data_IF_622162614209
#
_entry.id   IF_622162614209
#
_cell.length_a   1.000
_cell.length_b   1.000
_cell.length_c   1.000
_cell.angle_alpha   90.00
_cell.angle_beta   90.00
_cell.angle_gamma   90.00
#
_symmetry.space_group_name_H-M   'P 1'
#
loop_
_entity.id
_entity.type
_entity.pdbx_description
1 polymer ?
#
# COMPACT_ATOMS: atom_id res chain seq x y z
N UNK A 1 -13.81 14.08 -2.65
CA UNK A 1 -12.67 14.35 -3.21
C UNK A 1 -11.83 13.05 -4.07
N UNK A 2 -11.72 13.22 -5.22
CA UNK A 2 -10.76 11.86 -5.57
C UNK A 2 -9.24 11.53 -5.22
N UNK A 3 -9.25 10.24 -5.62
CA UNK A 3 -7.27 9.86 -5.82
C UNK A 3 -7.09 9.99 -6.77
N UNK A 4 -5.94 10.44 -6.65
CA UNK A 4 -4.55 10.37 -7.73
C UNK A 4 -4.70 9.27 -8.40
N UNK A 5 -4.37 8.83 -9.65
CA UNK A 5 -4.54 7.19 -9.84
C UNK A 5 -3.73 7.29 -11.40
N UNK A 6 -2.78 6.25 -11.97
CA UNK A 6 -1.99 6.19 -12.87
C UNK A 6 -2.98 5.32 -13.98
N UNK A 7 -3.12 4.73 -14.83
CA UNK A 7 -3.71 4.10 -15.84
C UNK A 7 -2.91 3.25 -17.03
N UNK A 8 -3.05 2.30 -17.02
CA UNK A 8 -2.42 1.57 -18.08
C UNK A 8 -3.29 0.52 -18.83
N UNK A 9 -3.15 -0.30 -20.14
CA UNK A 9 -3.52 -1.38 -20.70
C UNK A 9 -4.84 -1.24 -20.57
N UNK A 10 -4.99 -2.78 -21.24
CA UNK A 10 -6.89 -2.61 -20.99
C UNK A 10 -7.58 -4.08 -20.90
N UNK A 11 -8.98 -4.03 -20.80
CA UNK A 11 -9.30 -5.65 -20.16
C UNK A 11 -9.63 -5.54 -19.22
N UNK A 12 -9.71 -6.73 -18.25
CA UNK A 12 -10.07 -6.40 -16.45
C UNK A 12 -9.16 -5.88 -15.58
N UNK A 13 -10.19 -5.48 -14.98
CA UNK A 13 -9.67 -4.18 -14.45
C UNK A 13 -8.69 -4.37 -13.12
N UNK A 14 -7.74 -4.19 -12.56
CA UNK A 14 -6.39 -4.55 -11.27
C UNK A 14 -6.53 -3.31 -10.54
N UNK A 15 -7.00 -2.40 -9.31
CA UNK A 15 -6.60 -1.73 -8.58
C UNK A 15 -5.05 -2.11 -7.99
N UNK A 16 -4.74 -1.21 -8.07
CA UNK A 16 -3.07 -1.47 -6.73
C UNK A 16 -2.93 -0.28 -6.17
N UNK A 17 -2.91 -0.73 -5.07
CA UNK A 17 -2.49 0.30 -3.66
C UNK A 17 -1.54 -0.18 -2.99
N UNK A 18 -0.71 1.10 -2.93
CA UNK A 18 0.78 1.39 -2.34
C UNK A 18 0.54 0.75 -0.37
N UNK A 19 1.80 0.73 0.03
CA UNK A 19 2.41 0.90 1.73
C UNK A 19 2.25 2.07 2.20
N UNK A 20 2.03 2.36 3.33
CA UNK A 20 2.70 3.49 4.31
C UNK A 20 3.78 4.01 3.49
N UNK A 21 3.34 5.23 3.21
CA UNK A 21 4.94 5.80 2.81
C UNK A 21 4.64 5.62 1.16
N UNK A 22 3.98 5.16 0.40
CA UNK A 22 4.34 4.70 -0.65
C UNK A 22 3.22 5.78 -1.66
N UNK A 23 3.99 5.11 -2.86
CA UNK A 23 2.91 5.70 -4.29
C UNK A 23 2.44 5.14 -5.38
N UNK A 24 1.88 5.66 -6.07
CA UNK A 24 1.40 4.93 -7.34
C UNK A 24 2.57 4.34 -8.22
N UNK A 25 3.91 5.33 -7.87
CA UNK A 25 5.16 5.35 -8.31
C UNK A 25 5.67 3.84 -8.19
N UNK A 26 5.54 3.91 -6.70
CA UNK A 26 6.18 2.28 -6.59
C UNK A 26 6.17 0.98 -7.14
N UNK A 27 4.73 1.20 -8.44
CA UNK A 27 3.87 -0.29 -9.06
C UNK A 27 4.02 -0.17 -10.34
N UNK A 28 5.00 0.95 -10.85
CA UNK A 28 4.96 1.32 -12.44
C UNK A 28 5.77 0.35 -13.64
N UNK A 29 6.79 -0.44 -13.01
CA UNK A 29 7.17 -1.81 -13.46
C UNK A 29 6.24 -2.91 -13.57
N UNK A 30 5.72 -2.96 -12.66
CA UNK A 30 4.64 -4.28 -12.62
C UNK A 30 3.27 -3.78 -13.15
N UNK A 31 2.85 -2.46 -13.18
CA UNK A 31 1.56 -2.16 -13.55
C UNK A 31 1.77 -1.82 -15.26
N UNK A 32 3.38 -1.53 -16.09
CA UNK A 32 3.38 -1.78 -17.48
C UNK A 32 3.41 -3.31 -17.69
N UNK A 33 4.01 -4.06 -16.77
CA UNK A 33 4.09 -5.44 -17.53
C UNK A 33 3.08 -5.93 -17.42
N UNK A 34 1.99 -5.46 -16.54
CA UNK A 34 0.27 -6.13 -16.36
C UNK A 34 -0.49 -5.42 -17.03
N UNK A 35 0.29 -4.34 -17.53
CA UNK A 35 -0.99 -3.80 -18.73
C UNK A 35 -1.04 -4.44 -20.28
N UNK A 36 -0.17 -4.73 -20.44
CA UNK A 36 -0.21 -6.03 -21.97
C UNK A 36 -1.47 -7.06 -21.87
N UNK A 37 -2.26 -7.31 -20.82
CA UNK A 37 -2.95 -8.25 -20.43
C UNK A 37 -4.19 -7.62 -19.77
N UNK A 38 -4.21 -6.39 -18.85
CA UNK A 38 -5.03 -6.10 -18.08
C UNK A 38 -5.19 -4.92 -18.18
N UNK A 39 -6.36 -4.11 -17.56
CA UNK A 39 -6.30 -2.79 -17.13
C UNK A 39 -5.44 -2.28 -15.49
N UNK A 40 -4.93 -2.01 -15.55
CA UNK A 40 -4.46 -1.62 -14.04
C UNK A 40 -4.36 0.09 -13.90
N UNK A 41 -5.11 -0.41 -12.25
CA UNK A 41 -5.08 1.44 -12.23
C UNK A 41 -4.23 1.78 -10.78
N UNK A 42 -3.27 2.40 -10.65
CA UNK A 42 -2.10 2.13 -9.66
C UNK A 42 -2.67 3.61 -9.00
N UNK A 43 -3.27 3.53 -7.82
CA UNK A 43 -3.58 5.12 -7.07
C UNK A 43 -2.82 5.29 -5.78
N UNK A 44 -2.31 6.95 -5.75
CA UNK A 44 -2.14 7.07 -4.24
C UNK A 44 -3.24 7.63 -3.58
N UNK A 45 -2.76 6.77 -2.15
CA UNK A 45 -4.33 6.83 -1.43
C UNK A 45 -3.89 8.10 -0.73
N UNK A 46 -5.46 8.22 0.16
CA UNK A 46 -5.13 9.50 0.88
C UNK A 46 -4.09 9.98 1.40
N UNK A 47 -3.75 11.07 1.93
CA UNK A 47 -2.28 11.74 2.49
C UNK A 47 -0.85 10.90 2.12
N UNK A 48 -1.01 10.67 0.43
CA UNK A 48 0.14 10.41 0.08
C UNK A 48 -0.01 10.90 -1.59
N UNK A 49 1.40 10.79 -1.86
CA UNK A 49 1.43 11.30 -3.13
C UNK A 49 0.98 12.63 -3.75
N UNK A 50 0.05 12.49 -5.32
CA UNK A 50 -0.42 13.32 -5.75
C UNK A 50 -1.84 13.38 -5.61
N UNK A 51 -2.53 12.50 -4.05
CA UNK A 51 -3.98 12.71 -3.82
C UNK A 51 -3.92 13.57 -2.55
N UNK A 52 -5.65 14.05 -2.75
CA UNK A 52 -5.93 15.05 -1.81
C UNK A 52 -5.70 14.70 -0.17
N UNK A 53 -5.52 15.50 0.67
CA UNK A 53 -4.82 15.80 1.94
C UNK A 53 -5.84 15.77 2.70
N UNK A 54 -5.81 15.03 3.78
CA UNK A 54 -7.41 15.65 4.93
C UNK A 54 -6.78 15.52 6.12
N UNK A 55 -7.45 15.72 7.32
CA UNK A 55 -7.04 15.70 8.53
C UNK A 55 -7.42 14.08 9.28
N UNK A 56 -8.57 13.62 8.27
CA UNK A 56 -8.73 12.22 8.72
C UNK A 56 -8.42 11.04 8.10
N UNK A 57 -7.38 9.77 8.72
CA UNK A 57 -6.62 9.12 8.34
C UNK A 57 -7.21 7.53 9.15
N UNK A 58 -7.06 6.54 7.96
CA UNK A 58 -8.03 5.42 8.58
C UNK A 58 -8.45 4.56 7.44
N UNK A 59 -8.85 3.08 7.43
CA UNK A 59 -8.81 2.05 6.43
C UNK A 59 -10.13 2.47 5.85
N UNK A 60 -11.25 2.48 6.89
CA UNK A 60 -12.93 3.01 6.52
C UNK A 60 -12.73 3.84 5.59
N UNK A 61 -12.03 5.23 5.77
CA UNK A 61 -12.20 6.52 4.94
C UNK A 61 -11.34 6.05 4.02
N UNK A 62 -10.08 5.16 3.55
CA UNK A 62 -9.59 4.73 2.42
C UNK A 62 -10.37 3.64 1.57
N UNK A 63 -10.90 2.95 2.28
CA UNK A 63 -11.95 1.94 1.55
C UNK A 63 -12.96 2.93 1.09
N UNK A 64 -13.84 4.07 1.55
CA UNK A 64 -14.46 4.78 1.03
C UNK A 64 -14.38 5.22 -0.15
N UNK A 65 -12.81 6.23 -0.05
CA UNK A 65 -11.91 6.21 -1.35
C UNK A 65 -11.81 5.64 -2.66
N UNK A 66 -11.37 4.39 -1.96
CA UNK A 66 -11.51 3.30 -3.51
C UNK A 66 -12.77 2.78 -4.33
N UNK A 67 -14.18 2.85 -3.23
CA UNK A 67 -15.08 2.46 -3.50
C UNK A 67 -15.98 3.74 -4.62
N UNK A 68 -15.38 5.14 -4.26
CA UNK A 68 -15.66 6.48 -5.14
C UNK A 68 -14.71 6.16 -6.35
N UNK A 69 -13.25 5.86 -6.19
CA UNK A 69 -11.97 5.48 -7.58
C UNK A 69 -12.89 4.52 -8.74
N UNK A 70 -13.63 3.64 -7.98
CA UNK A 70 -14.52 2.59 -8.66
C UNK A 70 -15.58 2.67 -9.35
N UNK A 71 -16.47 3.91 -8.66
CA UNK A 71 -17.42 4.24 -9.02
C UNK A 71 -17.49 5.21 -10.04
N UNK A 72 -16.25 6.21 -10.33
CA UNK A 72 -15.90 7.06 -10.94
C UNK A 72 -15.07 6.63 -12.08
N UNK A 73 -14.59 5.68 -12.62
CA UNK A 73 -14.06 4.63 -13.60
C UNK A 73 -14.40 3.73 -14.05
N UNK A 74 -16.13 3.56 -13.39
CA UNK A 74 -17.10 2.78 -13.77
C UNK A 74 -16.38 1.22 -13.90
N UNK A 75 -16.02 1.30 -13.28
CA UNK A 75 -14.99 -0.30 -12.97
C UNK A 75 -16.08 -1.28 -12.80
N UNK A 76 -16.04 -2.68 -13.78
CA UNK A 76 -16.97 -3.81 -13.58
C UNK A 76 -16.18 -4.70 -11.97
N UNK A 77 -16.44 -5.03 -11.22
CA UNK A 77 -16.07 -5.87 -9.48
C UNK A 77 -14.45 -5.87 -10.05
N UNK A 78 -13.92 -4.75 -9.80
CA UNK A 78 -11.71 -5.05 -10.24
C UNK A 78 -11.24 -6.06 -8.84
N UNK A 79 -10.39 -6.67 -9.78
CA UNK A 79 -9.40 -7.40 -8.79
C UNK A 79 -8.59 -6.03 -7.80
N UNK A 80 -9.10 -6.40 -6.40
CA UNK A 80 -7.73 -5.14 -5.72
C UNK A 80 -6.54 -5.64 -5.11
N UNK A 81 -5.36 -4.97 -5.61
CA UNK A 81 -3.98 -5.73 -5.20
C UNK A 81 -3.70 -4.84 -3.69
N UNK A 82 -3.39 -4.96 -2.93
CA UNK A 82 -2.67 -4.14 -1.85
C UNK A 82 -1.70 -4.71 -0.95
N UNK A 83 -0.65 -3.84 -0.77
CA UNK A 83 0.37 -4.32 -0.04
C UNK A 83 0.44 -3.38 0.84
N UNK A 84 0.71 -4.20 2.40
CA UNK A 84 0.97 -3.64 3.98
C UNK A 84 -0.18 -2.66 4.01
N UNK A 85 -0.24 -1.55 4.65
CA UNK A 85 -1.32 -0.48 4.48
C UNK A 85 -2.35 -0.78 3.10
N UNK A 86 -2.22 -0.95 2.04
CA UNK A 86 -3.28 -0.70 1.09
C UNK A 86 -3.90 -2.44 0.93
N UNK A 87 -2.90 -3.49 1.98
CA UNK A 87 -3.53 -4.76 1.90
C UNK A 87 -4.73 -4.99 2.84
N UNK A 88 -4.97 -3.91 4.22
CA UNK A 88 -6.13 -3.95 5.31
C UNK A 88 -6.66 -2.48 4.11
N UNK A 89 -6.42 -1.90 3.45
CA UNK A 89 -7.27 -0.84 2.79
C UNK A 89 -8.83 -1.99 1.87
N UNK A 90 -7.56 -2.90 1.06
CA UNK A 90 -8.50 -4.05 0.07
C UNK A 90 -9.33 -4.62 0.96
N UNK A 91 -8.79 -5.53 2.20
CA UNK A 91 -9.85 -6.21 3.20
C UNK A 91 -11.17 -5.53 3.45
N UNK A 92 -10.58 -4.49 3.98
CA UNK A 92 -11.54 -3.52 4.46
C UNK A 92 -12.82 -3.06 3.33
N UNK A 93 -12.05 -2.87 2.07
CA UNK A 93 -13.21 -2.14 0.89
C UNK A 93 -14.26 -3.82 0.65
N UNK A 94 -13.31 -4.80 0.70
CA UNK A 94 -13.96 -6.04 0.27
C UNK A 94 -15.25 -6.44 1.35
N UNK A 95 -15.03 -6.05 2.77
CA UNK A 95 -16.02 -6.29 3.89
C UNK A 95 -17.44 -5.10 3.40
N UNK A 96 -16.80 -4.21 3.54
CA UNK A 96 -18.25 -2.77 2.77
C UNK A 96 -18.26 -2.71 1.68
N UNK A 97 -18.08 -3.29 0.64
CA UNK A 97 -18.50 -3.10 -0.49
C UNK A 97 -18.23 -4.45 -1.44
N UNK A 98 -18.65 -5.64 -0.66
CA UNK A 98 -18.63 -6.78 -1.15
C UNK A 98 -19.07 -7.57 -3.20
N UNK A 99 -20.16 -6.65 -3.26
CA UNK A 99 -20.55 -6.82 -4.04
C UNK A 99 -19.58 -6.10 -5.54
N UNK A 100 -18.96 -4.89 -5.08
CA UNK A 100 -18.31 -4.15 -6.17
C UNK A 100 -16.94 -4.88 -6.36
N UNK A 101 -16.17 -5.57 -5.64
CA UNK A 101 -15.07 -6.50 -5.81
C UNK A 101 -15.10 -7.82 -6.36
N UNK A 102 -14.37 -8.34 -7.36
CA UNK A 102 -13.85 -9.91 -7.64
C UNK A 102 -13.63 -10.51 -6.68
N UNK A 103 -12.16 -10.09 -6.28
CA UNK A 103 -11.51 -10.90 -6.15
C UNK A 103 -10.24 -9.64 -4.89
N UNK A 104 -9.61 -10.31 -3.53
CA UNK A 104 -8.64 -9.35 -3.46
C UNK A 104 -6.76 -10.02 -3.00
N UNK A 105 -5.89 -9.54 -3.24
CA UNK A 105 -4.38 -9.91 -2.99
C UNK A 105 -3.86 -9.02 -2.17
N UNK A 106 -3.61 -9.74 -1.01
CA UNK A 106 -2.94 -8.53 0.27
C UNK A 106 -1.54 -9.42 0.36
N UNK A 107 -0.81 -7.98 -0.28
CA UNK A 107 0.63 -8.41 -0.53
C UNK A 107 1.52 -8.36 0.75
N UNK A 108 1.95 -9.31 1.51
CA UNK A 108 2.81 -9.24 3.22
C UNK A 108 1.73 -8.38 4.17
N UNK A 109 0.36 -8.47 4.36
CA UNK A 109 -0.43 -7.82 5.66
C UNK A 109 -1.48 -9.24 5.94
N UNK A 110 -1.42 -9.52 7.31
CA UNK A 110 -2.74 -10.22 7.76
C UNK A 110 -3.99 -9.31 8.19
N UNK A 111 -4.87 -9.87 8.18
CA UNK A 111 -6.48 -9.23 8.99
C UNK A 111 -5.92 -8.57 10.72
N UNK A 112 -4.64 -8.99 11.41
CA UNK A 112 -4.43 -8.88 12.61
C UNK A 112 -4.33 -7.30 13.08
N UNK A 113 -4.12 -7.31 14.08
CA UNK A 113 -3.36 -6.43 14.73
C UNK A 113 -2.38 -6.22 14.64
N UNK A 114 -1.85 -4.50 14.54
CA UNK A 114 -0.04 -4.69 14.44
C UNK A 114 0.07 -3.71 15.00
N UNK A 115 1.11 -3.68 16.17
CA UNK A 115 1.64 -2.47 16.91
C UNK A 115 2.37 -1.57 16.46
N UNK A 116 1.86 -0.04 16.35
CA UNK A 116 2.69 0.76 15.33
C UNK A 116 4.43 0.40 15.67
N UNK A 117 5.21 0.26 14.36
CA UNK A 117 6.64 0.11 14.40
C UNK A 117 7.10 1.42 14.32
N UNK A 118 6.92 2.94 13.52
CA UNK A 118 7.48 3.22 12.34
C UNK A 118 7.71 4.55 13.31
N UNK A 119 7.65 4.67 14.01
CA UNK A 119 7.98 5.91 15.05
C UNK A 119 9.57 6.00 14.89
N UNK A 120 10.60 5.76 14.38
CA UNK A 120 11.89 6.06 14.07
C UNK A 120 11.72 6.42 12.69
N UNK A 121 10.89 6.10 11.58
CA UNK A 121 10.82 6.38 10.25
C UNK A 121 10.39 8.14 10.70
N UNK A 122 9.05 7.87 10.93
CA UNK A 122 8.28 9.59 11.53
C UNK A 122 9.32 10.21 12.29
N UNK A 123 10.04 10.11 13.11
CA UNK A 123 10.92 11.24 13.61
C UNK A 123 12.14 11.43 12.64
N UNK A 124 12.79 10.56 11.64
CA UNK A 124 13.04 10.59 10.84
C UNK A 124 13.08 11.77 9.93
N UNK A 125 11.76 11.79 9.33
CA UNK A 125 11.23 12.54 8.27
C UNK A 125 10.75 13.54 8.77
N UNK A 126 9.95 13.80 10.18
CA UNK A 126 10.04 15.40 10.81
C UNK A 126 11.18 16.21 11.04
N UNK A 127 12.07 15.24 11.23
CA UNK A 127 13.64 15.83 11.67
C UNK A 127 14.54 16.53 10.47
N UNK A 128 14.12 16.14 9.88
CA UNK A 128 15.03 16.46 8.01
C UNK A 128 14.12 17.89 7.91
N UNK A 129 15.57 18.61 7.39
CA UNK A 129 15.39 20.01 7.14
C UNK A 129 15.53 20.26 5.67
N UNK A 130 14.29 19.43 5.19
CA UNK A 130 14.44 19.36 3.77
C UNK A 130 14.20 20.87 2.25
N UNK A 131 13.30 21.74 3.76
CA UNK A 131 12.88 23.22 3.01
C UNK A 131 14.34 23.58 2.99
N UNK A 132 15.30 23.49 3.80
CA UNK A 132 16.48 24.00 3.26
C UNK A 132 17.58 23.15 2.86
N UNK A 133 17.41 22.36 2.18
CA UNK A 133 18.27 21.17 1.51
C UNK A 133 18.58 21.88 -0.07
N UNK A 134 19.93 21.60 -0.59
CA UNK A 134 19.84 22.17 -1.72
C UNK A 134 19.85 20.88 -2.72
N UNK A 135 19.95 19.58 -2.13
CA UNK A 135 20.11 18.68 -3.38
C UNK A 135 19.14 16.93 -2.41
N UNK A 136 19.11 16.18 -2.96
CA UNK A 136 18.26 14.87 -2.33
C UNK A 136 19.29 14.29 -2.00
N UNK A 137 21.02 14.50 -2.50
CA UNK A 137 22.05 13.66 -1.26
C UNK A 137 21.67 14.30 0.04
N UNK A 138 21.94 15.68 0.13
CA UNK A 138 21.56 16.45 1.72
C UNK A 138 20.37 15.96 2.74
N UNK A 139 19.42 15.26 1.60
CA UNK A 139 18.06 15.30 2.44
C UNK A 139 18.52 13.63 3.00
N UNK A 140 19.00 12.64 1.87
CA UNK A 140 19.66 10.94 2.24
C UNK A 140 20.66 11.37 3.53
N UNK A 141 21.60 12.11 3.31
CA UNK A 141 22.82 12.64 4.52
C UNK A 141 21.60 12.55 5.63
N UNK A 142 20.65 13.48 5.98
CA UNK A 142 20.04 13.68 7.27
C UNK A 142 19.30 12.52 7.65
N UNK A 143 18.78 12.14 6.98
CA UNK A 143 17.78 10.47 7.03
C UNK A 143 18.92 9.33 7.37
N UNK A 144 19.87 9.09 7.24
CA UNK A 144 21.02 8.48 6.91
C UNK A 144 21.38 8.19 8.62
N UNK A 145 20.90 8.95 9.32
CA UNK A 145 21.56 9.66 11.18
C UNK A 145 20.65 8.07 11.63
N UNK A 146 19.43 8.60 11.09
CA UNK A 146 18.34 7.66 11.31
C UNK A 146 17.94 6.17 11.41
N UNK A 147 18.06 6.20 9.62
CA UNK A 147 17.51 5.61 9.16
C UNK A 147 18.66 5.28 8.54
N UNK A 148 19.53 4.18 8.60
CA UNK A 148 20.95 3.14 7.92
C UNK A 148 20.99 2.59 6.98
N UNK A 149 19.59 2.10 6.50
CA UNK A 149 19.12 1.00 5.72
C UNK A 149 18.83 1.75 4.25
N UNK A 150 20.27 1.89 3.46
CA UNK A 150 19.66 2.75 2.01
C UNK A 150 18.37 2.51 1.19
N UNK A 151 18.05 1.40 1.03
CA UNK A 151 16.80 0.79 0.58
C UNK A 151 15.72 1.69 0.88
N UNK A 152 15.42 1.67 2.33
CA UNK A 152 14.34 2.46 3.01
C UNK A 152 14.84 4.05 2.89
N UNK A 153 16.12 4.37 3.00
CA UNK A 153 15.60 6.05 2.80
C UNK A 153 15.10 6.05 1.14
N UNK A 154 15.67 5.36 -0.02
CA UNK A 154 15.32 5.52 -1.16
C UNK A 154 14.11 5.61 -1.50
N UNK A 155 13.82 4.42 -0.77
CA UNK A 155 11.79 4.07 -0.94
C UNK A 155 11.35 5.99 -0.24
N UNK A 156 11.52 5.87 1.00
CA UNK A 156 11.01 7.39 1.26
C UNK A 156 11.17 8.79 0.87
N UNK A 157 12.54 8.96 0.26
CA UNK A 157 12.59 9.57 -1.07
C UNK A 157 12.17 10.54 -1.66
N UNK A 158 11.39 9.31 -2.55
CA UNK A 158 10.20 9.17 -3.33
C UNK A 158 9.31 9.87 -3.63
N UNK A 159 8.90 10.70 -2.00
CA UNK A 159 8.12 11.62 -2.02
C UNK A 159 9.00 12.64 -1.88
N UNK A 160 10.15 13.21 -1.72
CA UNK A 160 10.17 14.03 -1.81
C UNK A 160 9.95 15.25 -3.30
N UNK A 161 9.27 16.31 -2.76
CA UNK A 161 9.05 17.22 -4.44
C UNK A 161 10.10 18.63 -4.39
N UNK A 162 10.42 18.77 -4.92
CA UNK A 162 11.43 20.15 -5.31
C UNK A 162 10.52 21.23 -5.57
N UNK A 163 10.46 22.28 -4.49
CA UNK A 163 10.32 23.78 -4.30
C UNK A 163 10.51 24.21 -6.10
N UNK A 164 9.65 25.74 -6.06
CA UNK A 164 10.34 26.26 -7.55
C UNK A 164 11.18 27.26 -6.86
N UNK A 165 11.04 27.39 -5.17
CA UNK A 165 11.86 28.72 -4.81
C UNK A 165 12.93 27.85 -3.92
N UNK A 166 13.12 26.53 -4.32
CA UNK A 166 14.36 25.94 -3.90
C UNK A 166 14.22 25.02 -2.72
N UNK A 167 15.15 24.54 -2.11
CA UNK A 167 14.61 23.17 -1.26
C UNK A 167 13.42 22.16 -1.78
N UNK A 168 12.84 21.17 -0.95
CA UNK A 168 12.37 19.92 -0.97
C UNK A 168 10.70 20.68 0.08
N UNK A 169 9.67 19.71 -0.27
CA UNK A 169 8.64 19.19 0.42
C UNK A 169 8.38 17.65 0.71
N UNK A 170 7.50 17.39 1.27
CA UNK A 170 6.84 15.66 1.27
C UNK A 170 5.99 15.82 0.59
N UNK A 171 5.19 15.18 -0.26
CA UNK A 171 4.41 14.85 -0.94
C UNK A 171 3.14 14.24 -0.27
N UNK A 172 3.28 13.18 0.84
CA UNK A 172 2.92 13.12 1.54
C UNK A 172 2.15 14.31 2.85
N UNK A 173 1.03 13.43 3.58
CA UNK A 173 0.69 14.59 4.51
C UNK A 173 0.98 13.94 5.80
N UNK A 174 2.54 14.23 6.37
CA UNK A 174 3.54 13.69 7.38
C UNK A 174 2.77 13.91 8.91
N UNK A 175 2.09 15.17 8.51
CA UNK A 175 1.94 15.56 10.10
C UNK A 175 0.71 14.81 10.38
N UNK A 176 -0.73 14.51 9.80
CA UNK A 176 -1.56 13.91 9.64
C UNK A 176 -1.11 12.52 9.98
N UNK A 177 -0.36 11.68 9.23
CA UNK A 177 -0.49 10.77 9.42
C UNK A 177 0.37 10.28 10.90
N UNK A 178 1.57 11.39 11.15
CA UNK A 178 2.21 10.91 12.35
C UNK A 178 0.97 11.03 13.26
N UNK A 179 -0.10 11.28 13.62
CA UNK A 179 -0.79 12.44 14.43
C UNK A 179 -1.62 11.03 14.68
N UNK A 180 -2.21 10.24 13.49
CA UNK A 180 -3.28 9.45 13.15
C UNK A 180 -2.48 7.52 12.96
N UNK A 181 -1.28 7.72 13.60
CA UNK A 181 -0.66 6.56 12.74
C UNK A 181 -1.11 5.24 13.76
N UNK A 182 -1.65 5.36 14.95
CA UNK A 182 -2.54 4.35 15.43
C UNK A 182 -3.41 3.70 14.93
N UNK A 183 -4.70 4.60 14.31
CA UNK A 183 -5.21 3.75 12.74
C UNK A 183 -5.11 2.82 12.42
N UNK A 184 -3.55 2.72 11.83
CA UNK A 184 -3.11 1.74 11.21
C UNK A 184 -2.32 0.47 11.43
N UNK A 185 -2.91 0.36 12.88
CA UNK A 185 -2.54 -0.91 13.92
C UNK A 185 -3.89 -1.39 13.68
N UNK A 186 -5.09 -0.90 13.21
CA UNK A 186 -6.38 -1.48 13.67
C UNK A 186 -6.38 -3.23 13.32
N UNK A 187 -6.86 -4.13 13.72
CA UNK A 187 -7.03 -5.31 13.52
C UNK A 187 -8.88 -5.45 12.42
N UNK A 188 -8.91 -6.19 11.64
CA UNK A 188 -10.26 -6.42 10.93
C UNK A 188 -10.89 -6.80 12.23
N UNK A 189 -11.73 -6.51 12.67
CA UNK A 189 -12.95 -6.92 13.49
C UNK A 189 -13.42 -8.14 13.73
N UNK A 190 -13.07 -8.73 15.15
CA UNK A 190 -13.82 -10.03 15.12
C UNK A 190 -14.83 -10.41 14.54
N UNK A 191 -15.65 -10.13 14.39
CA UNK A 191 -17.08 -10.38 13.77
C UNK A 191 -17.12 -10.69 12.51
N UNK A 192 -16.30 -9.99 11.32
CA UNK A 192 -16.42 -9.63 10.32
C UNK A 192 -16.08 -10.85 9.67
N UNK A 193 -16.51 -11.25 8.25
CA UNK A 193 -16.03 -12.42 7.28
C UNK A 193 -16.55 -11.95 6.17
N UNK A 194 -15.54 -11.67 5.17
CA UNK A 194 -15.58 -11.73 3.78
C UNK A 194 -15.09 -12.96 3.07
N UNK A 195 -16.19 -13.37 2.14
CA UNK A 195 -16.35 -14.07 1.15
C UNK A 195 -15.97 -13.50 0.08
N UNK A 196 -15.36 -12.84 -0.24
CA UNK A 196 -14.27 -12.49 -1.35
C UNK A 196 -13.59 -13.40 -1.44
N UNK A 197 -12.93 -13.98 -2.80
CA UNK A 197 -12.05 -14.48 -3.08
C UNK A 197 -10.71 -13.92 -2.32
N UNK A 198 -10.04 -14.31 -1.59
CA UNK A 198 -8.17 -13.72 -1.21
C UNK A 198 -7.40 -14.76 -1.26
N UNK A 199 -6.50 -13.85 -1.79
CA UNK A 199 -4.66 -14.76 -1.66
C UNK A 199 -3.95 -13.82 -0.57
N UNK A 200 -3.51 -14.44 -0.05
CA UNK A 200 -2.92 -13.68 1.58
C UNK A 200 -1.85 -13.65 0.34
N UNK A 201 -0.07 -12.97 0.30
CA UNK A 201 0.92 -13.28 -0.17
C UNK A 201 1.63 -12.79 0.85
N UNK A 202 2.96 -14.08 1.64
CA UNK A 202 3.68 -13.34 2.51
C UNK A 202 5.14 -13.71 1.89
N UNK A 203 6.24 -12.40 2.22
CA UNK A 203 7.76 -12.70 2.49
C UNK A 203 7.88 -13.95 2.97
N UNK A 204 8.74 -14.55 2.74
CA UNK A 204 9.35 -15.94 3.43
C UNK A 204 10.29 -15.23 4.66
N UNK A 205 11.13 -13.85 4.07
CA UNK A 205 11.82 -13.10 5.71
C UNK A 205 10.76 -12.34 6.01
N UNK A 206 10.08 -12.20 6.11
CA UNK A 206 8.72 -11.18 6.61
C UNK A 206 8.31 -11.48 7.70
N UNK A 207 8.02 -10.77 8.96
CA UNK A 207 7.22 -11.46 9.98
C UNK A 207 6.03 -10.58 10.40
N UNK A 208 5.28 -10.25 8.82
CA UNK A 208 4.04 -9.93 9.06
C UNK A 208 3.06 -10.93 8.83
N UNK A 209 3.06 -11.69 8.42
CA UNK A 209 2.13 -13.21 8.23
C UNK A 209 2.95 -14.30 8.94
N UNK A 210 2.62 -14.37 9.87
CA UNK A 210 3.81 -15.94 10.11
C UNK A 210 2.47 -17.02 9.98
N UNK A 211 2.97 -18.55 10.23
CA UNK A 211 2.39 -19.75 10.31
C UNK A 211 1.26 -19.88 10.94
N UNK A 212 1.70 -19.48 12.14
CA UNK A 212 0.71 -18.96 13.58
C UNK A 212 -0.81 -18.02 13.42
N UNK A 213 -0.69 -17.41 12.17
CA UNK A 213 -1.72 -16.33 11.85
C UNK A 213 -2.88 -17.22 11.07
N UNK A 214 -2.37 -18.09 9.81
CA UNK A 214 -3.44 -19.15 8.97
C UNK A 214 -5.06 -18.80 9.76
N UNK A 215 -4.87 -20.08 11.29
CA UNK A 215 -6.41 -20.26 11.79
C UNK A 215 -6.93 -18.88 12.23
N UNK A 216 -6.19 -17.37 12.11
CA UNK A 216 -6.95 -16.45 12.29
C UNK A 216 -7.46 -15.64 10.83
N UNK A 217 -6.68 -15.99 9.83
CA UNK A 217 -6.99 -15.38 8.51
C UNK A 217 -8.19 -16.54 7.99
N UNK A 218 -8.01 -17.59 7.87
CA UNK A 218 -9.18 -18.41 7.57
C UNK A 218 -10.32 -18.26 8.46
N UNK A 219 -10.36 -17.67 9.51
CA UNK A 219 -11.80 -17.24 9.96
C UNK A 219 -12.57 -16.21 9.73
N UNK A 220 -11.64 -15.06 9.28
CA UNK A 220 -12.42 -14.33 8.62
C UNK A 220 -12.47 -14.22 7.37
N UNK A 221 -11.23 -14.77 6.64
CA UNK A 221 -11.26 -15.15 4.76
C UNK A 221 -11.74 -16.78 5.09
N UNK A 222 -12.68 -17.12 4.75
CA UNK A 222 -13.07 -18.51 5.11
C UNK A 222 -12.62 -18.90 2.96
N UNK A 223 -13.01 -18.20 2.12
CA UNK A 223 -12.26 -18.49 0.72
C UNK A 223 -10.99 -17.84 0.47
N UNK A 224 -10.27 -18.11 1.45
CA UNK A 224 -8.60 -17.44 1.39
C UNK A 224 -7.52 -18.59 0.86
N UNK A 225 -6.42 -18.41 0.27
CA UNK A 225 -5.20 -19.38 0.35
C UNK A 225 -3.69 -17.87 0.98
N UNK A 226 -3.06 -18.89 1.64
CA UNK A 226 -1.65 -18.20 1.52
C UNK A 226 -0.59 -18.58 0.68
N UNK A 227 0.00 -17.85 -0.07
CA UNK A 227 0.98 -18.42 -0.57
C UNK A 227 2.49 -17.42 0.36
N UNK A 228 3.74 -18.01 -0.31
CA UNK A 228 4.72 -17.51 0.64
C UNK A 228 5.41 -17.25 -0.70
N UNK A 229 6.10 -15.91 -1.08
CA UNK A 229 7.13 -15.88 -1.91
C UNK A 229 8.85 -16.25 -1.04
N UNK A 230 8.95 -16.71 -1.32
CA UNK A 230 10.86 -17.31 -1.08
C UNK A 230 11.95 -15.93 -1.87
N UNK A 231 12.41 -15.81 -0.24
CA UNK A 231 13.64 -14.52 -0.57
C UNK A 231 13.26 -13.56 -0.46
N UNK A 232 12.00 -13.22 -0.40
CA UNK A 232 11.38 -11.67 0.09
C UNK A 232 10.91 -11.10 1.26
N UNK A 233 11.16 -10.16 1.61
CA UNK A 233 11.12 -9.40 2.62
C UNK A 233 10.15 -8.51 2.90
N UNK A 234 9.20 -7.75 3.26
CA UNK A 234 8.14 -6.85 3.56
C UNK A 234 7.74 -6.40 1.97
N UNK A 235 8.95 -5.37 1.67
CA UNK A 235 8.46 -5.22 -0.29
C UNK A 235 8.67 -6.17 -0.81
N UNK A 236 7.63 -7.32 -0.99
CA UNK A 236 7.39 -8.30 -2.13
C UNK A 236 7.91 -7.62 -3.20
N UNK A 237 7.17 -6.63 -4.11
CA UNK A 237 6.91 -6.45 -5.08
C UNK A 237 8.09 -5.48 -5.46
N UNK A 238 9.05 -5.10 -4.38
CA UNK A 238 10.57 -4.44 -4.83
C UNK A 238 12.16 -5.91 -4.79
N UNK A 239 11.39 -6.73 -4.18
CA UNK A 239 12.33 -8.00 -3.56
C UNK A 239 12.15 -9.00 -4.85
N UNK A 240 11.12 -9.30 -5.20
CA UNK A 240 10.69 -10.11 -6.08
C UNK A 240 9.42 -10.29 -6.55
N UNK A 241 9.46 -9.04 -7.69
CA UNK A 241 8.39 -8.66 -8.97
C UNK A 241 8.00 -9.51 -9.55
N UNK A 242 8.75 -10.44 -10.15
CA UNK A 242 8.00 -11.35 -11.36
C UNK A 242 8.05 -12.58 -10.70
N UNK A 243 8.23 -13.01 -9.12
CA UNK A 243 6.98 -14.16 -8.57
C UNK A 243 6.23 -13.73 -7.98
N UNK A 244 6.15 -12.60 -7.54
CA UNK A 244 4.61 -11.23 -7.61
C UNK A 244 3.80 -11.45 -8.57
N UNK A 245 4.29 -11.12 -9.79
CA UNK A 245 3.10 -11.18 -10.82
C UNK A 245 2.61 -12.75 -11.08
N UNK A 246 3.55 -14.00 -11.55
CA UNK A 246 3.18 -15.00 -11.62
C UNK A 246 2.39 -15.75 -10.51
N UNK A 247 2.20 -15.25 -9.40
CA UNK A 247 1.18 -15.44 -7.94
C UNK A 247 -0.06 -14.48 -8.08
N UNK A 248 -0.18 -13.66 -8.52
CA UNK A 248 -1.06 -12.83 -8.75
C UNK A 248 -1.90 -13.62 -10.59
N UNK A 249 -1.11 -13.49 -11.28
CA UNK A 249 -1.54 -14.32 -12.60
C UNK A 249 -2.35 -15.52 -12.19
N UNK A 250 -1.41 -16.58 -11.55
CA UNK A 250 -2.24 -17.55 -10.78
C UNK A 250 -3.55 -17.62 -10.36
N UNK A 251 -4.05 -16.21 -10.11
CA UNK A 251 -5.03 -16.16 -9.21
C UNK A 251 -6.44 -15.60 -9.68
N UNK A 252 -5.93 -14.82 -10.83
CA UNK A 252 -6.56 -14.42 -11.51
C UNK A 252 -7.78 -15.10 -12.25
#
# INVERSE_FOLDING_TARGET
MDLFYRESGAGDPIIILHGLFGTSDNWQIIAKKMGETHRIITADLRNHGQSFHSDEFGYGLMAGDVERLIDHLELDQPLIVGHSMGGKVAMRSSFLFPDKISKIISVDMGPKYYPVRHERIINALKSARIADAESRQDVDNQLSELIPQTGERLFLMKNLKRKKEGGFEWKMNLEVIAEKIENLGEAIHSGDIVLTPTLFLRGSESDYILDSDEVEILKHFPNSRIETIEGAGHWVHADKPEELMEAIYDFI
#
